data_IF_591003414796
#
_entry.id   IF_591003414796
#
_cell.length_a   1.000
_cell.length_b   1.000
_cell.length_c   1.000
_cell.angle_alpha   90.00
_cell.angle_beta   90.00
_cell.angle_gamma   90.00
#
_symmetry.space_group_name_H-M   'P 1'
#
loop_
_entity.id
_entity.type
_entity.pdbx_description
1 polymer ?
#
# COMPACT_ATOMS: atom_id res chain seq x y z
N UNK A 1 -4.85 20.70 -8.76
CA UNK A 1 -5.11 19.61 -7.66
C UNK A 1 -4.34 18.59 -7.58
N UNK A 2 -4.96 17.77 -8.61
CA UNK A 2 -3.80 16.29 -9.05
C UNK A 2 -2.60 16.59 -8.32
N UNK A 3 -1.84 17.33 -8.72
CA UNK A 3 -0.32 17.61 -8.79
C UNK A 3 0.18 17.73 -7.04
N UNK A 4 -0.45 18.55 -6.59
CA UNK A 4 -0.41 18.78 -5.07
C UNK A 4 -0.55 17.30 -4.25
N UNK A 5 -1.54 16.86 -4.62
CA UNK A 5 -1.78 15.67 -3.65
C UNK A 5 -0.62 14.53 -3.99
N UNK A 6 -0.21 14.57 -5.31
CA UNK A 6 0.78 13.33 -5.67
C UNK A 6 2.14 14.22 -4.87
N UNK A 7 2.69 15.20 -4.92
CA UNK A 7 3.73 15.87 -3.99
C UNK A 7 3.23 15.48 -2.73
N UNK A 8 2.46 15.48 -1.69
CA UNK A 8 1.85 15.47 0.00
C UNK A 8 2.42 13.96 -0.33
N UNK A 9 1.62 12.75 -1.04
CA UNK A 9 2.00 11.55 -0.78
C UNK A 9 3.36 10.92 -0.79
N UNK A 10 4.04 11.97 -2.15
CA UNK A 10 5.63 11.34 -1.65
C UNK A 10 6.46 11.97 -0.77
N UNK A 11 6.13 13.18 -0.06
CA UNK A 11 6.72 13.12 1.40
C UNK A 11 6.10 12.21 2.39
N UNK A 12 5.30 12.09 2.73
CA UNK A 12 4.19 11.21 3.97
C UNK A 12 5.37 9.92 3.54
N UNK A 13 5.72 9.04 2.19
CA UNK A 13 6.18 8.00 2.25
C UNK A 13 7.57 7.16 2.58
N UNK A 14 8.45 8.53 2.57
CA UNK A 14 9.87 8.20 3.50
C UNK A 14 9.58 7.88 5.22
N UNK A 15 8.87 8.60 5.68
CA UNK A 15 8.58 8.41 7.07
C UNK A 15 7.33 6.55 7.37
N UNK A 16 6.74 6.62 6.34
CA UNK A 16 6.73 5.00 6.46
C UNK A 16 7.24 4.28 6.25
N UNK A 17 7.96 4.46 5.18
CA UNK A 17 9.11 3.39 4.80
C UNK A 17 10.16 3.20 5.90
N UNK A 18 10.73 4.15 6.42
CA UNK A 18 11.60 4.03 7.18
C UNK A 18 11.25 3.78 8.99
N UNK A 19 9.95 3.98 8.97
CA UNK A 19 9.24 3.14 10.30
C UNK A 19 9.02 1.38 10.05
N UNK A 20 9.04 1.35 9.34
CA UNK A 20 8.64 -0.49 8.97
C UNK A 20 9.85 -0.77 8.41
N UNK A 21 10.94 -0.18 7.92
CA UNK A 21 12.52 -0.64 8.17
C UNK A 21 13.09 -0.92 9.92
N UNK A 22 12.39 0.22 10.35
CA UNK A 22 12.80 0.12 12.20
C UNK A 22 12.46 -0.71 12.62
N UNK A 23 11.43 -1.33 12.44
CA UNK A 23 10.30 -2.60 12.89
C UNK A 23 10.84 -3.58 12.43
N UNK A 24 11.74 -4.07 11.49
CA UNK A 24 11.88 -4.88 10.35
C UNK A 24 10.13 -5.89 9.70
N UNK A 25 9.73 -4.85 9.13
CA UNK A 25 8.32 -5.04 8.57
C UNK A 25 8.46 -4.98 7.41
N UNK A 26 9.35 -5.69 6.19
CA UNK A 26 10.02 -6.13 5.26
C UNK A 26 9.16 -5.65 3.92
N UNK A 27 8.18 -6.59 4.35
CA UNK A 27 7.22 -6.83 3.42
C UNK A 27 6.08 -5.42 3.26
N UNK A 28 5.93 -4.54 4.22
CA UNK A 28 5.20 -3.63 4.55
C UNK A 28 6.15 -2.49 3.35
N UNK A 29 7.32 -2.36 4.59
CA UNK A 29 8.15 -1.20 3.53
C UNK A 29 8.77 -1.48 2.43
N UNK A 30 8.18 -2.69 1.60
CA UNK A 30 8.65 -2.75 0.19
C UNK A 30 7.76 -2.63 -0.25
N UNK A 31 6.53 -2.83 0.33
CA UNK A 31 4.88 -2.50 -0.68
C UNK A 31 5.26 -1.25 -0.79
N UNK A 32 4.99 -0.14 0.26
CA UNK A 32 4.96 1.18 0.68
C UNK A 32 6.49 1.57 -0.53
N UNK A 33 7.19 1.12 -0.54
CA UNK A 33 8.57 1.79 -1.37
C UNK A 33 8.13 1.26 -3.23
N UNK A 34 7.30 0.59 -3.64
CA UNK A 34 6.66 0.13 -4.68
C UNK A 34 5.86 1.52 -5.13
N UNK A 35 5.15 2.23 -3.78
CA UNK A 35 4.25 3.14 -4.46
C UNK A 35 4.95 4.87 -4.56
N UNK A 36 6.28 4.81 -4.57
CA UNK A 36 7.17 5.57 -5.75
C UNK A 36 6.93 5.34 -6.77
N UNK A 37 7.46 4.75 -7.72
CA UNK A 37 7.40 4.74 -8.97
C UNK A 37 6.23 4.80 -9.64
N UNK A 38 4.84 4.60 -8.66
CA UNK A 38 3.47 4.56 -9.35
C UNK A 38 3.27 6.03 -9.24
N UNK A 39 3.95 6.83 -8.03
CA UNK A 39 3.47 7.94 -7.58
C UNK A 39 4.24 9.51 -9.21
N UNK A 40 5.21 8.84 -9.50
CA UNK A 40 6.39 9.36 -10.02
C UNK A 40 5.35 9.40 -11.55
N UNK A 41 4.96 7.88 -11.68
CA UNK A 41 4.40 7.93 -12.67
C UNK A 41 2.79 8.51 -13.47
N UNK A 42 2.44 8.90 -11.52
CA UNK A 42 1.47 9.82 -11.67
C UNK A 42 1.60 10.97 -11.98
N UNK A 43 2.93 11.40 -11.61
CA UNK A 43 2.87 12.97 -11.85
C UNK A 43 3.43 13.09 -13.59
N UNK A 44 4.25 12.41 -14.22
CA UNK A 44 4.59 12.31 -15.36
C UNK A 44 3.66 12.21 -16.53
N UNK A 45 2.48 11.41 -16.32
CA UNK A 45 1.36 11.19 -16.85
C UNK A 45 0.67 12.32 -17.14
N UNK A 46 -0.08 12.97 -15.63
CA UNK A 46 -0.66 13.99 -15.48
C UNK A 46 0.18 15.24 -16.70
N UNK A 47 1.27 15.24 -16.39
CA UNK A 47 2.12 16.26 -17.36
C UNK A 47 1.84 15.88 -18.91
N UNK A 48 1.96 14.54 -19.35
CA UNK A 48 2.49 14.58 -20.78
C UNK A 48 0.66 14.08 -21.36
N UNK A 49 -0.26 14.15 -20.42
CA UNK A 49 -1.47 14.27 -20.61
C UNK A 49 -1.86 12.51 -21.69
N UNK A 50 -0.99 11.39 -21.70
CA UNK A 50 -1.04 10.17 -22.00
C UNK A 50 -0.92 9.32 -21.29
N UNK A 51 -1.97 8.44 -21.27
CA UNK A 51 -2.48 7.17 -20.39
C UNK A 51 -1.97 6.22 -20.65
N UNK A 52 -0.34 6.25 -21.25
CA UNK A 52 0.42 5.04 -21.16
C UNK A 52 0.50 3.95 -19.26
N UNK A 53 -0.20 2.78 -19.56
CA UNK A 53 0.21 2.08 -18.28
C UNK A 53 1.24 1.17 -18.77
N UNK A 54 2.34 1.67 -18.60
CA UNK A 54 3.48 0.29 -18.78
C UNK A 54 3.31 -0.39 -17.64
N UNK A 55 3.50 -1.54 -18.21
CA UNK A 55 3.03 -3.09 -17.81
C UNK A 55 4.52 -3.28 -17.09
N UNK A 56 6.09 -2.30 -17.40
CA UNK A 56 7.41 -2.59 -17.05
C UNK A 56 7.12 -2.56 -14.67
N UNK A 57 5.94 -1.48 -14.55
CA UNK A 57 6.49 -1.18 -13.22
C UNK A 57 5.35 -1.78 -12.33
N UNK A 58 4.54 -2.92 -12.74
CA UNK A 58 3.82 -3.60 -12.28
C UNK A 58 5.01 -5.01 -12.22
N UNK A 59 5.92 -4.85 -13.08
CA UNK A 59 6.77 -6.51 -13.08
C UNK A 59 7.24 -6.16 -11.85
N UNK A 60 8.06 -4.36 -11.89
CA UNK A 60 8.91 -4.19 -10.68
C UNK A 60 7.89 -4.65 -9.65
N UNK A 61 6.72 -3.71 -9.38
CA UNK A 61 5.79 -4.51 -8.53
C UNK A 61 6.25 -5.56 -7.04
N UNK A 62 5.63 -6.47 -8.60
CA UNK A 62 5.42 -8.17 -8.22
C UNK A 62 7.15 -8.43 -7.91
N UNK A 63 8.39 -7.99 -8.36
CA UNK A 63 9.66 -8.06 -8.31
C UNK A 63 9.94 -7.95 -6.21
N UNK A 64 9.68 -6.63 -6.16
CA UNK A 64 9.49 -5.82 -4.80
C UNK A 64 8.63 -6.53 -4.09
N UNK A 65 7.67 -7.18 -4.20
CA UNK A 65 6.99 -7.90 -3.33
C UNK A 65 7.11 -8.90 -3.10
N UNK A 66 7.65 -10.33 -4.00
CA UNK A 66 8.16 -11.15 -3.98
C UNK A 66 9.43 -11.28 -3.02
N UNK A 67 10.44 -10.23 -3.25
CA UNK A 67 11.92 -9.73 -2.70
C UNK A 67 11.50 -9.59 -1.15
N UNK A 68 10.75 -8.26 -0.81
CA UNK A 68 10.39 -8.04 0.32
C UNK A 68 9.80 -9.58 1.06
N UNK A 69 8.71 -10.70 0.67
CA UNK A 69 8.17 -11.23 1.14
C UNK A 69 9.60 -12.63 1.67
N UNK A 70 10.57 -12.86 0.48
CA UNK A 70 11.86 -13.63 0.93
C UNK A 70 12.61 -13.23 1.46
N UNK A 71 12.86 -11.67 1.87
CA UNK A 71 13.60 -11.11 2.54
C UNK A 71 13.22 -11.39 4.29
N UNK A 72 11.98 -11.11 4.42
CA UNK A 72 11.19 -10.96 5.62
C UNK A 72 11.48 -12.58 6.19
N UNK A 73 11.40 -13.51 5.42
CA UNK A 73 11.30 -14.97 5.96
C UNK A 73 12.84 -15.29 6.30
N UNK A 74 13.96 -14.56 5.73
CA UNK A 74 15.06 -14.91 6.26
C UNK A 74 15.63 -14.08 7.35
N UNK A 75 15.30 -12.97 7.63
CA UNK A 75 15.33 -12.05 8.70
C UNK A 75 15.19 -13.01 10.12
N UNK A 76 13.52 -12.88 10.24
CA UNK A 76 12.89 -13.09 11.02
C UNK A 76 12.83 -15.00 11.98
N UNK A 77 13.62 -15.81 10.94
CA UNK A 77 14.08 -16.71 11.24
C UNK A 77 12.59 -17.94 11.27
N UNK A 78 11.94 -17.90 10.25
CA UNK A 78 10.18 -18.46 10.73
C UNK A 78 8.89 -18.06 10.85
N UNK A 79 7.98 -18.20 10.72
CA UNK A 79 6.42 -18.20 10.46
C UNK A 79 6.06 -17.92 11.75
N UNK A 80 6.82 -17.39 12.60
CA UNK A 80 6.57 -17.48 14.47
C UNK A 80 5.78 -16.35 14.88
N UNK A 81 5.54 -14.96 14.35
CA UNK A 81 4.98 -14.10 14.97
C UNK A 81 3.66 -13.17 13.89
N UNK A 82 3.02 -12.76 14.83
CA UNK A 82 1.93 -12.38 14.44
C UNK A 82 1.67 -11.00 13.40
N UNK A 83 2.73 -10.30 13.98
CA UNK A 83 2.87 -9.32 12.90
C UNK A 83 3.29 -9.79 11.43
N UNK A 84 3.97 -10.96 10.93
CA UNK A 84 4.31 -11.52 10.24
C UNK A 84 3.03 -11.84 9.33
N UNK A 85 2.10 -12.86 9.70
CA UNK A 85 0.65 -12.79 9.44
C UNK A 85 0.00 -11.63 9.09
N UNK A 86 0.07 -10.93 9.49
CA UNK A 86 -0.28 -9.16 9.89
C UNK A 86 0.64 -9.27 8.22
N UNK A 87 1.28 -9.08 8.22
CA UNK A 87 2.12 -8.28 6.78
C UNK A 87 1.82 -9.08 5.44
N UNK A 88 1.50 -10.32 5.45
CA UNK A 88 1.63 -11.46 4.49
C UNK A 88 -0.01 -10.97 4.34
N UNK A 89 -0.61 -10.91 5.36
CA UNK A 89 -2.61 -10.48 5.01
C UNK A 89 -2.31 -9.41 4.41
N UNK A 90 -1.91 -8.48 5.00
CA UNK A 90 -1.94 -7.30 4.29
C UNK A 90 -1.66 -6.92 3.07
N UNK A 91 -0.61 -7.55 2.35
CA UNK A 91 0.39 -7.63 1.13
C UNK A 91 -0.42 -8.27 0.23
N UNK A 92 -1.62 -9.32 0.72
CA UNK A 92 -2.14 -10.16 -0.21
C UNK A 92 -3.08 -9.16 -0.23
N UNK A 93 -3.86 -8.53 0.20
CA UNK A 93 -5.54 -7.22 0.47
C UNK A 93 -4.92 -6.27 -0.27
N UNK A 94 -3.88 -5.79 -0.47
CA UNK A 94 -3.36 -4.58 -1.36
C UNK A 94 -3.42 -5.30 -2.74
N UNK A 95 -2.80 -6.71 -2.93
CA UNK A 95 -2.69 -6.77 -3.84
C UNK A 95 -3.95 -7.35 -5.02
N UNK A 96 -4.45 -8.14 -4.25
CA UNK A 96 -6.31 -7.95 -4.69
C UNK A 96 -7.31 -6.96 -4.95
N UNK A 97 -6.88 -5.81 -3.99
CA UNK A 97 -7.31 -4.51 -3.87
C UNK A 97 -7.01 -4.19 -5.41
N UNK A 98 -5.47 -3.44 -5.42
CA UNK A 98 -5.12 -2.87 -6.64
C UNK A 98 -5.47 -3.70 -7.88
N UNK A 99 -5.32 -5.20 -8.07
CA UNK A 99 -6.14 -6.17 -9.28
C UNK A 99 -7.20 -5.64 -9.78
N UNK A 100 -8.02 -5.50 -8.83
CA UNK A 100 -9.52 -5.97 -9.05
C UNK A 100 -9.57 -4.30 -9.17
N UNK A 101 -9.41 -3.03 -9.26
CA UNK A 101 -9.44 -1.53 -9.18
C UNK A 101 -8.70 -1.37 -10.42
N UNK A 102 -7.72 -2.07 -10.62
CA UNK A 102 -7.36 -2.30 -12.43
C UNK A 102 -7.99 -2.44 -13.43
N UNK A 103 -8.83 -3.69 -13.01
CA UNK A 103 -10.38 -4.21 -13.76
C UNK A 103 -11.32 -3.38 -14.24
N UNK A 104 -11.13 -2.26 -13.13
CA UNK A 104 -12.34 -1.23 -13.28
C UNK A 104 -13.60 -1.88 -12.18
N UNK A 105 -13.23 -2.51 -11.20
CA UNK A 105 -14.02 -3.27 -10.52
C UNK A 105 -14.30 -2.43 -8.98
N UNK A 106 -14.74 -2.01 -8.52
CA UNK A 106 -15.17 -1.19 -7.54
C UNK A 106 -15.55 -2.37 -6.06
N UNK A 107 -15.52 -3.35 -6.30
CA UNK A 107 -14.86 -4.12 -5.14
C UNK A 107 -13.63 -4.39 -4.38
N UNK A 108 -12.65 -3.54 -5.14
CA UNK A 108 -11.14 -3.27 -5.17
C UNK A 108 -11.07 -2.26 -3.85
N UNK A 109 -12.18 -1.71 -3.85
CA UNK A 109 -11.70 -0.79 -2.39
C UNK A 109 -12.28 -1.26 -1.30
N UNK A 110 -12.90 -2.46 -1.08
CA UNK A 110 -13.49 -3.40 0.15
C UNK A 110 -12.02 -4.06 0.67
N UNK A 111 -11.61 -4.49 -0.50
CA UNK A 111 -9.96 -4.97 -0.01
C UNK A 111 -8.84 -4.01 0.32
N UNK A 112 -9.26 -2.71 -0.22
CA UNK A 112 -8.44 -1.54 0.69
C UNK A 112 -8.72 -1.23 1.63
N UNK A 113 -10.34 -1.06 2.70
CA UNK A 113 -10.91 -1.36 3.93
C UNK A 113 -10.03 -2.38 4.45
N UNK A 114 -9.85 -3.39 4.05
CA UNK A 114 -9.05 -4.81 4.86
C UNK A 114 -7.46 -4.20 4.68
N UNK A 115 -7.21 -3.88 4.15
CA UNK A 115 -5.62 -3.43 4.09
C UNK A 115 -5.51 -2.86 5.38
N UNK A 116 -6.52 -1.44 4.92
CA UNK A 116 -5.96 -0.36 6.03
C UNK A 116 -6.50 -0.80 7.39
N UNK A 117 -7.57 -1.70 7.82
CA UNK A 117 -7.68 -2.42 8.90
C UNK A 117 -6.41 -3.21 9.37
N UNK A 118 -5.89 -4.03 8.46
CA UNK A 118 -4.65 -4.88 8.93
C UNK A 118 -3.38 -4.16 9.00
N UNK A 119 -3.28 -2.75 8.85
CA UNK A 119 -2.09 -2.23 9.11
C UNK A 119 -2.40 -0.97 9.93
N UNK A 120 -3.51 -0.87 10.42
CA UNK A 120 -3.71 -0.78 11.76
C UNK A 120 -3.67 -1.42 13.04
N UNK A 121 -4.25 -2.64 13.15
CA UNK A 121 -3.41 -3.85 14.25
C UNK A 121 -1.89 -4.13 13.90
N UNK A 122 -1.43 -4.18 12.53
CA UNK A 122 0.02 -4.49 12.38
C UNK A 122 0.56 -3.18 13.23
N UNK A 123 0.68 -1.84 13.12
CA UNK A 123 0.99 -0.62 13.68
C UNK A 123 0.42 -0.80 15.41
N UNK A 124 -0.44 -0.97 15.46
CA UNK A 124 -0.95 -1.13 17.25
C UNK A 124 -0.52 -1.86 17.89
N UNK A 125 0.13 -3.24 16.87
CA UNK A 125 0.54 -3.78 17.94
C UNK A 125 2.39 -4.05 18.10
N UNK A 126 2.67 -3.22 16.67
CA UNK A 126 3.78 -2.18 16.70
C UNK A 126 4.11 -0.97 18.40
N UNK A 127 3.42 -0.65 18.90
CA UNK A 127 3.04 0.21 20.24
C UNK A 127 2.83 1.67 19.19
N UNK A 128 2.67 1.96 18.08
CA UNK A 128 2.34 2.74 17.56
C UNK A 128 0.58 2.96 17.16
N UNK A 129 -0.12 3.46 18.40
CA UNK A 129 -1.26 3.68 18.40
C UNK A 129 -2.01 5.01 17.65
N UNK A 130 -1.49 6.14 17.36
CA UNK A 130 -1.08 7.31 16.35
C UNK A 130 -1.50 6.92 14.95
N UNK A 131 -0.58 6.23 14.50
CA UNK A 131 -0.50 5.53 13.17
C UNK A 131 -1.68 4.44 12.86
N UNK A 132 -1.93 3.99 13.60
CA UNK A 132 -2.94 3.28 13.59
C UNK A 132 -4.59 3.75 13.93
N UNK A 133 -4.37 4.83 14.36
CA UNK A 133 -5.72 5.82 14.31
C UNK A 133 -5.64 6.63 12.63
N UNK A 134 -4.84 6.70 12.66
CA UNK A 134 -4.15 7.32 11.06
C UNK A 134 -5.10 6.73 10.22
N UNK A 135 -4.87 5.41 10.21
CA UNK A 135 -5.00 3.96 9.22
C UNK A 135 -6.74 4.04 9.32
N UNK A 136 -7.05 4.09 10.46
CA UNK A 136 -8.67 3.52 10.52
C UNK A 136 -9.08 4.96 10.03
N UNK A 137 -8.51 6.56 10.26
CA UNK A 137 -9.37 7.67 9.73
C UNK A 137 -9.50 7.50 7.97
N UNK A 138 -8.33 6.96 7.68
CA UNK A 138 -8.71 6.84 6.19
C UNK A 138 -9.17 5.94 5.53
N UNK A 139 -10.16 5.10 6.05
CA UNK A 139 -11.34 4.43 6.03
C UNK A 139 -12.30 5.16 5.26
N UNK A 140 -12.43 6.78 6.26
CA UNK A 140 -14.03 7.46 5.76
C UNK A 140 -13.66 7.16 4.20
N UNK A 141 -12.54 8.21 3.87
CA UNK A 141 -11.86 8.41 2.69
C UNK A 141 -12.25 7.11 1.31
N UNK A 142 -12.06 6.46 1.92
CA UNK A 142 -12.30 5.02 1.25
C UNK A 142 -13.23 4.57 0.91
N UNK A 143 -14.13 4.83 2.10
CA UNK A 143 -16.00 4.18 2.03
C UNK A 143 -16.01 5.24 0.91
N UNK A 144 -16.24 6.56 0.81
CA UNK A 144 -16.50 7.31 0.18
C UNK A 144 -15.78 7.19 -1.13
N UNK A 145 -15.10 7.24 -1.19
CA UNK A 145 -14.49 6.80 -2.90
C UNK A 145 -14.99 5.79 -3.23
N UNK A 146 -15.61 4.51 -2.76
CA UNK A 146 -15.99 3.47 -2.74
C UNK A 146 -17.89 4.05 -3.30
N UNK A 147 -18.24 4.46 -2.69
CA UNK A 147 -19.43 4.52 -2.85
C UNK A 147 -19.66 5.64 -3.98
N UNK A 148 -18.93 6.58 -4.32
CA UNK A 148 -18.97 7.41 -5.92
C UNK A 148 -18.56 6.74 -6.87
N UNK A 149 -17.27 5.54 -6.68
CA UNK A 149 -17.51 4.40 -7.73
C UNK A 149 -18.27 3.84 -8.08
N UNK A 150 -18.91 3.01 -7.05
CA UNK A 150 -20.25 2.23 -7.42
C UNK A 150 -21.90 2.43 -7.99
N UNK A 151 -21.60 4.26 -8.13
CA UNK A 151 -22.64 5.02 -8.65
C UNK A 151 -22.57 5.95 -10.33
N UNK A 152 -20.85 5.40 -10.54
CA UNK A 152 -20.78 5.41 -12.25
C UNK A 152 -21.08 3.88 -12.58
#
# INVERSE_FOLDING_TARGET
>A
MRIVSWASCLAGLPAWVSLFMIRHDWIAACLETSAVPSIILGITNTLKGSDKSFKLLDCLSIVAIVLGLSYSIYDLGGFGSLSQWLEIALASTFLAGTYLLAKKNANGYLWYVAMHILCALLTANQGFPMLAAQQLASLLFIVDAYRIAKKK
#
